data_IF_318060086203
#
_entry.id   IF_318060086203
#
_cell.length_a   1.000
_cell.length_b   1.000
_cell.length_c   1.000
_cell.angle_alpha   90.00
_cell.angle_beta   90.00
_cell.angle_gamma   90.00
#
_symmetry.space_group_name_H-M   'P 1'
#
loop_
_entity.id
_entity.type
_entity.pdbx_description
1 polymer ?
#
# COMPACT_ATOMS: atom_id res chain seq x y z
N UNK A 1 -28.97 6.58 -14.11
CA UNK A 1 -28.38 7.05 -12.60
C UNK A 1 -27.07 7.41 -13.01
N UNK A 2 -26.59 8.97 -13.15
CA UNK A 2 -25.35 9.49 -13.56
C UNK A 2 -24.49 8.99 -12.54
N UNK A 3 -23.29 8.08 -12.92
CA UNK A 3 -22.67 7.42 -11.75
C UNK A 3 -21.71 9.12 -10.97
N UNK A 4 -21.82 9.27 -10.12
CA UNK A 4 -21.19 10.68 -9.28
C UNK A 4 -19.76 10.23 -9.64
N UNK A 5 -19.41 11.30 -10.58
CA UNK A 5 -17.72 11.46 -10.88
C UNK A 5 -17.03 11.40 -9.49
N UNK A 6 -16.39 10.41 -9.38
CA UNK A 6 -15.54 10.26 -8.20
C UNK A 6 -14.61 11.66 -8.09
N UNK A 7 -14.73 11.82 -6.88
CA UNK A 7 -14.13 13.94 -6.88
C UNK A 7 -12.63 13.45 -6.25
N UNK A 8 -11.30 13.74 -7.06
CA UNK A 8 -10.32 14.00 -6.61
C UNK A 8 -10.04 15.47 -5.71
N UNK A 9 -9.80 14.85 -4.63
CA UNK A 9 -9.77 15.77 -3.17
C UNK A 9 -8.24 15.98 -2.93
N UNK A 10 -7.09 15.61 -3.23
CA UNK A 10 -5.90 15.79 -2.84
C UNK A 10 -5.01 15.22 -4.26
N UNK A 11 -4.01 16.03 -4.90
CA UNK A 11 -3.21 15.51 -5.88
C UNK A 11 -1.61 16.20 -5.98
N UNK A 12 -1.08 15.70 -6.85
CA UNK A 12 0.35 16.01 -6.75
C UNK A 12 0.89 14.83 -5.47
N UNK A 13 0.61 13.63 -5.72
CA UNK A 13 0.91 12.42 -4.90
C UNK A 13 1.98 11.30 -5.10
N UNK A 14 2.53 11.77 -6.77
CA UNK A 14 3.38 10.96 -7.07
C UNK A 14 4.65 11.55 -6.67
N UNK A 15 5.27 10.49 -5.49
CA UNK A 15 6.80 10.77 -5.46
C UNK A 15 6.73 11.51 -4.05
N UNK A 16 5.61 11.20 -3.93
CA UNK A 16 5.56 10.99 -1.82
C UNK A 16 5.99 10.43 -1.04
N UNK A 17 6.55 10.45 -0.01
CA UNK A 17 7.56 9.78 0.42
C UNK A 17 6.56 9.33 1.86
N UNK A 18 6.18 8.20 2.32
CA UNK A 18 5.79 7.37 3.24
C UNK A 18 6.06 6.52 4.19
N UNK A 19 5.67 5.83 4.92
CA UNK A 19 5.36 4.98 5.90
C UNK A 19 4.68 4.43 6.98
N UNK A 20 4.42 2.82 6.84
CA UNK A 20 3.31 1.94 7.84
C UNK A 20 3.99 1.36 8.65
N UNK A 21 3.29 0.76 9.78
CA UNK A 21 3.64 0.44 11.05
C UNK A 21 2.14 -0.18 10.64
N UNK A 22 2.37 -1.44 10.66
CA UNK A 22 1.56 -2.61 10.80
C UNK A 22 1.36 -3.48 12.23
N UNK A 23 0.58 -3.35 12.97
CA UNK A 23 0.26 -4.03 14.63
C UNK A 23 -0.69 -4.98 14.02
N UNK A 24 -0.59 -6.48 13.99
CA UNK A 24 -1.03 -7.68 13.76
C UNK A 24 -1.23 -8.14 15.72
N UNK A 25 -2.58 -8.44 15.78
CA UNK A 25 -3.67 -9.11 16.36
C UNK A 25 -4.06 -10.35 16.44
N UNK A 26 -4.27 -11.11 17.30
CA UNK A 26 -5.41 -12.02 17.75
C UNK A 26 -6.46 -11.53 18.04
N UNK A 27 -8.20 -11.41 17.14
CA UNK A 27 -8.78 -11.15 17.77
C UNK A 27 -10.04 -12.55 16.87
N UNK A 28 -11.16 -12.73 17.92
CA UNK A 28 -11.78 -13.82 17.68
C UNK A 28 -10.96 -15.03 17.30
N UNK A 29 -9.74 -15.71 17.50
CA UNK A 29 -9.14 -16.77 16.80
C UNK A 29 -8.82 -15.83 15.86
N UNK A 30 -8.80 -14.99 15.16
CA UNK A 30 -8.13 -14.74 13.73
C UNK A 30 -7.17 -14.30 13.93
N UNK A 31 -6.21 -13.35 12.90
CA UNK A 31 -5.50 -12.51 12.79
C UNK A 31 -5.92 -11.71 12.12
N UNK A 32 -5.63 -10.30 13.05
CA UNK A 32 -6.11 -8.88 12.17
C UNK A 32 -5.10 -7.83 12.26
N UNK A 33 -4.71 -7.16 10.92
CA UNK A 33 -3.65 -6.22 10.85
C UNK A 33 -4.34 -4.64 11.24
N UNK A 34 -3.51 -3.98 12.13
CA UNK A 34 -3.85 -2.47 11.97
C UNK A 34 -2.87 -1.76 11.65
N UNK A 35 -3.60 -0.85 10.19
CA UNK A 35 -2.57 -0.41 9.42
C UNK A 35 -2.07 1.60 9.74
N UNK A 36 -1.48 1.49 10.57
CA UNK A 36 -0.64 2.88 10.98
C UNK A 36 0.30 3.85 10.28
N UNK A 37 -0.39 4.78 9.50
CA UNK A 37 0.78 5.24 8.31
C UNK A 37 0.76 7.06 8.61
N UNK A 38 1.91 7.66 7.95
CA UNK A 38 2.19 8.40 7.70
C UNK A 38 1.83 9.68 6.73
N UNK A 39 1.11 9.03 5.30
CA UNK A 39 0.36 9.91 4.54
C UNK A 39 -0.60 10.45 5.40
N UNK A 40 -0.13 12.29 4.61
CA UNK A 40 -0.54 13.12 5.01
C UNK A 40 -0.43 14.20 6.36
N UNK A 41 1.00 13.24 6.78
CA UNK A 41 1.07 13.67 8.63
C UNK A 41 2.40 14.21 8.40
N UNK A 42 3.44 13.34 7.95
CA UNK A 42 5.07 13.70 7.67
C UNK A 42 5.33 12.78 6.53
N UNK A 43 6.39 12.83 6.54
CA UNK A 43 7.22 12.17 4.58
C UNK A 43 8.17 10.99 5.69
N UNK A 44 8.09 10.55 6.79
CA UNK A 44 8.36 9.51 7.74
C UNK A 44 9.86 8.87 7.45
N UNK A 45 10.56 10.50 8.32
CA UNK A 45 11.80 10.85 8.59
C UNK A 45 12.95 10.00 8.68
N UNK A 46 13.63 9.20 7.88
CA UNK A 46 14.26 8.37 7.88
C UNK A 46 15.19 8.01 9.17
N UNK A 47 15.82 9.03 9.56
CA UNK A 47 16.67 9.01 10.63
C UNK A 47 15.94 8.04 11.80
N UNK A 48 14.64 8.64 11.82
CA UNK A 48 13.53 8.42 13.12
C UNK A 48 12.78 7.00 12.31
N UNK A 49 12.69 6.52 11.46
CA UNK A 49 12.22 5.31 10.41
C UNK A 49 13.62 4.02 11.22
N UNK A 50 14.51 4.16 10.57
CA UNK A 50 15.90 3.51 11.05
C UNK A 50 15.66 3.10 12.90
N UNK A 51 15.54 3.84 13.18
CA UNK A 51 15.70 3.75 14.67
C UNK A 51 14.17 2.93 15.48
N UNK A 52 13.30 2.66 14.69
CA UNK A 52 11.98 1.73 14.65
C UNK A 52 12.82 0.49 15.34
N UNK A 53 12.18 -0.16 16.60
CA UNK A 53 12.12 -1.39 16.77
C UNK A 53 10.51 -2.26 16.92
N UNK A 54 10.42 -2.93 15.90
CA UNK A 54 9.17 -3.73 16.15
C UNK A 54 9.35 -4.75 17.14
N UNK A 55 9.45 -4.73 17.99
CA UNK A 55 9.67 -5.80 19.23
C UNK A 55 8.80 -4.96 19.99
N UNK A 56 9.48 -4.04 20.33
CA UNK A 56 8.92 -2.64 21.23
C UNK A 56 7.87 -1.89 20.94
N UNK A 57 7.62 -1.93 19.41
CA UNK A 57 6.36 -0.64 19.36
C UNK A 57 5.44 -2.54 19.41
N UNK A 58 5.68 -3.73 18.99
CA UNK A 58 4.40 -4.77 19.49
C UNK A 58 4.19 -4.88 20.50
N UNK A 59 5.14 -4.82 21.49
CA UNK A 59 4.83 -4.65 22.65
C UNK A 59 3.91 -3.34 23.50
N UNK A 60 4.35 -2.32 23.21
CA UNK A 60 3.96 -1.32 23.40
C UNK A 60 2.42 -0.72 22.72
N UNK A 61 1.53 -1.75 22.05
CA UNK A 61 0.52 -1.80 21.35
C UNK A 61 -0.24 -2.79 21.60
N UNK A 62 0.50 -3.77 22.30
CA UNK A 62 -0.28 -4.88 22.60
C UNK A 62 -0.48 -5.97 21.40
N UNK A 63 0.63 -5.96 20.25
CA UNK A 63 0.01 -6.66 18.94
C UNK A 63 1.55 -7.82 19.37
N UNK A 64 0.69 -8.71 18.40
CA UNK A 64 1.56 -10.21 18.74
C UNK A 64 2.89 -10.03 17.58
N UNK A 65 2.97 -9.01 16.67
CA UNK A 65 4.05 -8.99 15.67
C UNK A 65 3.59 -7.25 15.39
N UNK A 66 4.72 -6.87 15.08
CA UNK A 66 4.51 -5.78 14.20
C UNK A 66 5.30 -5.87 12.93
N UNK A 67 4.71 -5.55 11.62
CA UNK A 67 5.79 -5.15 10.33
C UNK A 67 6.04 -3.81 10.16
N UNK A 68 7.31 -3.31 10.11
CA UNK A 68 7.96 -1.91 9.00
C UNK A 68 7.66 -1.79 8.03
N UNK A 69 6.72 -1.22 7.22
CA UNK A 69 6.02 -1.74 5.64
C UNK A 69 6.41 -0.81 4.71
N UNK A 70 8.16 -0.02 5.04
CA UNK A 70 8.71 0.78 4.38
C UNK A 70 9.93 1.36 4.55
N UNK A 71 10.47 2.54 4.38
CA UNK A 71 9.81 3.49 3.71
C UNK A 71 8.93 3.30 1.99
N UNK A 72 8.23 4.08 1.90
CA UNK A 72 7.58 3.79 0.27
C UNK A 72 7.24 4.76 -0.38
N UNK A 73 7.27 4.95 -1.28
CA UNK A 73 7.11 6.54 -2.50
C UNK A 73 5.56 5.66 -3.24
N UNK A 74 4.83 6.77 -3.43
CA UNK A 74 3.61 6.90 -4.25
C UNK A 74 3.75 6.97 -5.92
N UNK A 75 3.28 5.90 -6.44
CA UNK A 75 2.96 5.94 -7.57
C UNK A 75 1.94 6.41 -8.61
N UNK A 76 0.94 6.18 -7.82
CA UNK A 76 -0.45 7.19 -7.72
C UNK A 76 0.03 8.66 -7.93
N UNK A 77 -1.02 9.29 -8.46
CA UNK A 77 -0.63 11.11 -8.69
C UNK A 77 -2.42 11.95 -7.70
N UNK A 78 -3.12 11.28 -7.78
CA UNK A 78 -4.33 11.51 -6.73
C UNK A 78 -5.26 10.68 -5.85
N UNK A 79 -5.72 11.32 -4.46
CA UNK A 79 -6.53 10.53 -3.75
C UNK A 79 -7.38 11.52 -3.60
N UNK A 80 -8.54 10.20 -3.52
CA UNK A 80 -10.49 11.04 -3.59
C UNK A 80 -10.76 10.87 -2.22
N UNK A 81 -11.61 10.54 -1.97
CA UNK A 81 -12.63 10.55 -1.01
C UNK A 81 -12.70 9.00 -0.29
N UNK A 82 -12.90 8.82 1.24
CA UNK A 82 -12.52 7.51 2.12
C UNK A 82 -14.21 7.55 2.57
N UNK A 83 -14.54 6.65 2.22
CA UNK A 83 -15.61 6.42 2.76
C UNK A 83 -15.89 5.27 3.75
N UNK A 84 -14.69 4.41 4.00
CA UNK A 84 -14.48 3.40 5.28
C UNK A 84 -14.34 4.23 6.70
N UNK A 85 -15.17 4.42 7.38
CA UNK A 85 -15.03 5.42 8.85
C UNK A 85 -14.03 4.30 9.85
N UNK A 86 -12.60 4.63 9.60
CA UNK A 86 -11.71 4.55 10.82
C UNK A 86 -11.77 5.06 11.67
N UNK A 87 -11.96 4.65 12.98
CA UNK A 87 -12.07 5.48 14.04
C UNK A 87 -10.14 6.13 13.96
N UNK A 88 -10.13 7.44 14.22
CA UNK A 88 -8.86 7.62 13.88
C UNK A 88 -7.79 8.00 15.10
N UNK A 89 -7.08 6.71 15.57
CA UNK A 89 -6.31 6.40 16.56
C UNK A 89 -4.28 7.08 16.24
N UNK A 90 -4.36 8.25 16.91
CA UNK A 90 -2.74 9.14 16.20
C UNK A 90 -2.07 8.61 17.44
N UNK A 91 -1.10 7.95 16.99
CA UNK A 91 -0.11 6.99 17.53
C UNK A 91 1.52 7.71 17.47
N UNK A 92 2.53 7.82 18.13
CA UNK A 92 3.84 8.01 17.99
C UNK A 92 4.68 7.00 18.14
N UNK A 93 5.96 6.65 17.21
CA UNK A 93 6.27 5.45 17.01
C UNK A 93 7.62 5.95 16.96
N UNK A 94 8.80 6.00 17.68
CA UNK A 94 10.05 6.86 17.79
C UNK A 94 9.88 7.98 17.31
N UNK A 95 9.10 8.63 17.31
CA UNK A 95 9.29 10.10 17.33
C UNK A 95 8.46 10.54 15.80
N UNK A 96 7.87 9.33 15.47
CA UNK A 96 6.85 9.51 13.66
C UNK A 96 5.65 9.47 14.24
N UNK A 97 4.75 10.94 14.21
CA UNK A 97 3.21 10.28 14.14
C UNK A 97 2.24 9.99 13.51
N UNK A 98 1.89 8.86 13.75
CA UNK A 98 1.17 8.11 12.70
C UNK A 98 -0.51 8.17 12.94
N UNK A 99 -1.20 7.90 12.05
CA UNK A 99 -2.55 7.80 12.05
C UNK A 99 -3.22 6.10 11.67
N UNK A 100 -4.29 5.59 12.44
CA UNK A 100 -4.58 4.21 11.73
C UNK A 100 -5.10 4.64 10.41
N UNK A 101 -4.44 3.70 9.23
CA UNK A 101 -5.76 4.38 8.05
C UNK A 101 -6.26 3.06 7.45
N UNK A 102 -6.17 1.66 8.04
CA UNK A 102 -6.75 0.55 7.50
C UNK A 102 -6.71 -0.05 8.36
N UNK A 103 -8.08 -1.63 8.03
CA UNK A 103 -7.85 -2.76 8.89
C UNK A 103 -7.68 -3.75 7.97
N UNK A 104 -6.80 -4.69 8.20
CA UNK A 104 -6.76 -6.30 7.13
C UNK A 104 -6.94 -7.39 7.75
N UNK A 105 -8.06 -8.14 6.95
CA UNK A 105 -8.82 -9.37 7.54
C UNK A 105 -7.63 -10.31 7.41
N UNK A 106 -6.57 -10.27 8.19
CA UNK A 106 -5.55 -11.49 7.61
C UNK A 106 -6.27 -13.42 7.68
N UNK A 107 -7.13 -13.86 8.48
CA UNK A 107 -7.12 -14.51 8.80
C UNK A 107 -6.26 -15.49 9.71
N UNK A 108 -5.80 -16.75 9.16
CA UNK A 108 -5.25 -17.82 10.16
C UNK A 108 -3.63 -17.32 9.03
N UNK A 109 -3.66 -16.98 8.23
CA UNK A 109 -2.12 -16.26 7.53
C UNK A 109 -1.22 -15.71 7.85
N UNK A 110 -0.12 -15.52 7.55
CA UNK A 110 0.91 -15.04 8.27
C UNK A 110 1.09 -14.10 6.97
N UNK A 111 1.51 -12.46 7.94
CA UNK A 111 1.14 -11.14 6.99
C UNK A 111 2.48 -11.38 6.24
N UNK A 112 2.68 -10.70 4.86
CA UNK A 112 4.04 -10.68 4.50
C UNK A 112 3.93 -11.70 3.25
N UNK A 113 3.55 -12.37 3.31
CA UNK A 113 3.76 -13.37 1.67
C UNK A 113 3.66 -12.87 0.43
N UNK A 114 5.04 -12.62 -0.30
CA UNK A 114 4.76 -12.30 -1.72
C UNK A 114 3.93 -13.26 -2.51
N UNK A 115 3.51 -12.19 -3.50
CA UNK A 115 2.22 -12.72 -4.53
C UNK A 115 0.84 -12.91 -3.90
N UNK A 116 0.57 -13.18 -2.24
CA UNK A 116 -0.56 -13.40 -2.02
C UNK A 116 -1.60 -12.41 -1.80
N UNK A 117 -2.60 -12.65 -2.50
CA UNK A 117 -3.49 -11.84 -3.01
C UNK A 117 -4.24 -11.80 -1.81
N UNK A 118 -4.49 -9.92 -1.03
CA UNK A 118 -5.04 -10.09 0.29
C UNK A 118 -6.33 -8.66 -0.15
N UNK A 119 -7.69 -8.82 1.01
CA UNK A 119 -8.37 -7.75 1.09
C UNK A 119 -8.50 -6.85 1.83
N UNK A 120 -8.17 -5.67 1.74
CA UNK A 120 -8.04 -4.75 2.30
C UNK A 120 -9.30 -3.58 2.46
N UNK A 121 -9.24 -3.36 3.60
CA UNK A 121 -10.70 -2.51 4.26
C UNK A 121 -10.43 -0.89 4.89
N UNK A 122 -10.29 -0.16 3.20
CA UNK A 122 -9.66 1.05 3.53
C UNK A 122 -10.79 2.06 2.72
N UNK A 123 -11.66 2.02 1.71
CA UNK A 123 -12.89 2.52 1.18
C UNK A 123 -12.31 3.69 0.58
N UNK A 124 -11.18 3.70 -0.15
CA UNK A 124 -10.47 4.95 -0.79
C UNK A 124 -10.63 5.00 -2.50
N UNK A 125 -10.35 5.83 -2.75
CA UNK A 125 -10.28 6.35 -4.57
C UNK A 125 -8.80 7.00 -4.86
N UNK A 126 -8.34 6.12 -5.65
CA UNK A 126 -6.86 6.38 -6.33
C UNK A 126 -7.02 6.79 -7.97
N UNK A 127 -5.90 8.31 -7.75
CA UNK A 127 -6.26 8.49 -9.29
C UNK A 127 -4.42 8.00 -9.63
N UNK A 128 -4.34 7.59 -11.13
CA UNK A 128 -3.40 7.63 -11.55
C UNK A 128 -3.52 8.62 -13.09
N UNK A 129 -2.79 9.48 -13.66
CA UNK A 129 -2.89 10.66 -14.90
C UNK A 129 -2.77 10.16 -15.96
N UNK A 130 -3.17 10.62 -16.56
CA UNK A 130 -3.24 10.29 -18.15
C UNK A 130 -1.83 10.86 -18.85
N UNK A 131 -1.05 9.87 -19.94
CA UNK A 131 0.43 10.27 -19.69
C UNK A 131 1.38 9.58 -19.06
N UNK A 132 1.16 9.38 -17.72
CA UNK A 132 1.70 8.57 -16.64
C UNK A 132 2.05 7.35 -16.97
N UNK A 133 3.25 7.16 -16.41
CA UNK A 133 3.76 5.05 -16.84
C UNK A 133 3.25 4.44 -15.49
N UNK A 134 2.08 3.65 -15.37
CA UNK A 134 2.04 2.57 -14.56
C UNK A 134 2.52 1.03 -14.70
N UNK A 135 3.05 0.58 -13.90
CA UNK A 135 4.15 -0.95 -13.66
C UNK A 135 2.93 -1.71 -12.99
N UNK A 136 3.14 -2.87 -13.90
CA UNK A 136 1.65 -4.20 -13.69
C UNK A 136 1.91 -5.35 -13.15
N UNK A 137 1.57 -5.59 -12.78
CA UNK A 137 1.41 -7.33 -12.45
C UNK A 137 0.43 -7.59 -12.70
N UNK A 138 0.83 -8.64 -14.04
CA UNK A 138 -0.26 -9.79 -14.55
C UNK A 138 -0.09 -11.16 -13.77
N UNK A 139 -1.71 -11.81 -13.58
CA UNK A 139 -1.60 -13.05 -12.49
C UNK A 139 -1.96 -14.15 -14.21
N UNK A 140 -2.06 -15.14 -13.39
CA UNK A 140 -2.25 -16.42 -14.35
C UNK A 140 -3.82 -16.22 -14.90
N UNK A 141 -4.87 -15.61 -14.40
CA UNK A 141 -6.60 -15.12 -14.61
C UNK A 141 -6.07 -13.96 -15.51
N UNK A 142 -4.96 -13.51 -15.65
CA UNK A 142 -5.04 -12.44 -16.47
C UNK A 142 -5.61 -10.97 -15.81
N UNK A 143 -5.21 -10.89 -14.60
CA UNK A 143 -5.75 -9.86 -13.76
C UNK A 143 -4.52 -8.72 -13.51
N UNK A 144 -4.79 -7.58 -13.93
CA UNK A 144 -3.74 -6.41 -13.96
C UNK A 144 -3.83 -5.53 -12.74
N UNK A 145 -2.81 -5.90 -11.60
CA UNK A 145 -2.70 -5.56 -10.46
C UNK A 145 -1.52 -3.95 -11.19
N UNK A 146 -2.31 -2.70 -10.41
CA UNK A 146 -1.44 -1.72 -11.06
C UNK A 146 -0.73 -1.14 -9.71
N UNK A 147 0.62 -0.97 -9.69
CA UNK A 147 1.90 -0.21 -8.65
C UNK A 147 0.70 0.84 -8.15
N UNK A 148 0.86 0.45 -6.88
CA UNK A 148 -0.04 1.83 -6.05
C UNK A 148 1.49 2.37 -5.64
N UNK A 149 2.64 1.93 -4.89
CA UNK A 149 4.03 2.23 -4.59
C UNK A 149 4.69 1.37 -4.35
N UNK A 150 6.34 1.93 -4.59
CA UNK A 150 7.22 1.30 -3.91
C UNK A 150 7.98 1.46 -2.81
N UNK A 151 8.26 0.24 -2.35
CA UNK A 151 9.00 -0.20 -1.01
C UNK A 151 10.47 0.38 -1.36
N UNK A 152 11.48 1.11 -0.32
CA UNK A 152 12.47 1.39 -0.51
C UNK A 152 13.19 0.65 0.94
N UNK A 153 12.64 -0.02 1.77
CA UNK A 153 12.75 -0.82 3.08
C UNK A 153 13.55 -1.81 2.51
N UNK A 154 13.53 -2.94 1.56
CA UNK A 154 14.11 -4.22 1.23
C UNK A 154 15.10 -3.72 0.37
N UNK A 155 14.73 -3.24 -1.18
CA UNK A 155 15.95 -2.19 -1.91
C UNK A 155 15.91 -1.01 -2.06
N UNK A 156 16.55 -0.34 -1.41
CA UNK A 156 17.42 0.86 -1.40
C UNK A 156 17.69 1.33 -2.82
N UNK A 157 18.21 0.79 -3.27
CA UNK A 157 18.38 1.73 -4.88
C UNK A 157 17.17 1.38 -6.21
N UNK A 158 16.09 1.10 -5.43
CA UNK A 158 14.44 1.66 -6.34
C UNK A 158 14.45 3.20 -5.95
N UNK A 159 13.96 3.15 -7.58
CA UNK A 159 13.16 4.65 -7.65
C UNK A 159 12.49 4.61 -8.94
N UNK A 160 11.75 5.54 -8.86
CA UNK A 160 10.69 5.41 -9.93
C UNK A 160 10.91 5.56 -11.29
N UNK A 161 12.51 6.17 -11.90
CA UNK A 161 13.35 5.44 -13.37
C UNK A 161 13.53 4.05 -12.88
N UNK A 162 13.83 3.82 -12.20
CA UNK A 162 14.19 2.34 -12.20
C UNK A 162 13.43 1.11 -12.25
N UNK A 163 12.01 1.51 -11.92
CA UNK A 163 10.55 0.51 -12.20
C UNK A 163 10.40 0.24 -13.62
N UNK A 164 10.66 1.04 -14.62
CA UNK A 164 10.40 0.54 -16.10
C UNK A 164 11.23 -1.04 -16.01
N UNK A 165 12.33 -0.85 -15.41
CA UNK A 165 13.10 -2.39 -15.24
C UNK A 165 12.88 -3.24 -14.78
N UNK A 166 11.84 -3.36 -13.49
CA UNK A 166 11.30 -4.08 -12.23
C UNK A 166 11.24 -5.42 -12.83
N UNK A 167 10.57 -5.57 -13.97
CA UNK A 167 10.40 -7.04 -14.10
C UNK A 167 11.46 -7.70 -14.55
N UNK A 168 12.72 -7.66 -14.46
CA UNK A 168 13.68 -8.49 -14.48
C UNK A 168 14.41 -8.91 -13.07
N UNK A 169 13.88 -8.13 -12.08
CA UNK A 169 14.71 -8.46 -10.94
C UNK A 169 13.39 -8.98 -10.12
N UNK A 170 12.87 -9.18 -10.63
CA UNK A 170 11.03 -9.82 -9.55
C UNK A 170 11.24 -11.29 -9.83
N UNK A 171 11.20 -12.11 -8.69
CA UNK A 171 10.89 -13.62 -8.91
C UNK A 171 9.20 -14.12 -8.97
N UNK A 172 8.91 -13.35 -10.20
CA UNK A 172 7.57 -13.80 -10.45
C UNK A 172 7.10 -15.14 -9.94
N UNK A 173 5.44 -15.41 -9.97
CA UNK A 173 5.15 -16.89 -9.63
C UNK A 173 5.14 -17.38 -10.88
N UNK A 174 5.16 -18.90 -11.43
CA UNK A 174 4.61 -19.12 -12.94
C UNK A 174 3.71 -18.71 -12.98
N UNK A 175 3.80 -18.17 -14.34
CA UNK A 175 2.36 -17.69 -15.31
C UNK A 175 2.82 -15.89 -15.32
N UNK A 176 2.85 -15.85 -13.83
CA UNK A 176 2.89 -14.31 -13.67
C UNK A 176 3.63 -13.80 -14.88
N UNK A 177 3.42 -12.09 -15.18
CA UNK A 177 4.09 -11.29 -15.79
C UNK A 177 4.10 -10.09 -14.95
N UNK A 178 5.20 -9.19 -15.39
CA UNK A 178 5.26 -8.00 -15.22
C UNK A 178 5.23 -7.27 -16.30
N UNK A 179 4.43 -5.92 -16.88
CA UNK A 179 4.48 -4.97 -17.92
C UNK A 179 4.61 -3.61 -17.07
N UNK A 180 4.84 -2.48 -18.29
CA UNK A 180 4.61 -0.90 -18.06
C UNK A 180 3.94 -0.69 -18.74
N UNK A 181 3.02 0.44 -19.08
CA UNK A 181 2.60 0.89 -19.93
C UNK A 181 2.04 2.47 -20.00
N UNK A 182 1.86 3.45 -20.71
CA UNK A 182 1.76 4.80 -20.26
C UNK A 182 0.63 4.53 -20.60
N UNK A 183 -0.32 5.91 -19.35
CA UNK A 183 -1.79 5.98 -19.79
C UNK A 183 -2.61 6.70 -20.65
N UNK A 184 -3.23 6.21 -21.52
CA UNK A 184 -4.00 7.33 -22.86
C UNK A 184 -4.91 8.03 -21.53
N UNK A 185 -5.53 7.73 -20.74
CA UNK A 185 -6.69 8.09 -20.28
C UNK A 185 -6.27 8.26 -18.81
N UNK A 186 -7.16 9.01 -17.32
CA UNK A 186 -6.97 8.61 -16.34
C UNK A 186 -7.04 7.80 -15.92
N UNK A 187 -6.89 7.23 -15.05
CA UNK A 187 -6.85 5.51 -14.47
C UNK A 187 -7.53 5.75 -12.87
N UNK A 188 -8.11 5.63 -12.76
CA UNK A 188 -9.58 5.81 -10.92
C UNK A 188 -9.85 4.45 -11.07
N UNK A 189 -8.98 4.04 -9.39
CA UNK A 189 -9.47 3.02 -8.81
C UNK A 189 -10.01 3.12 -7.50
N UNK A 190 -11.11 2.51 -7.77
CA UNK A 190 -12.78 3.19 -6.30
C UNK A 190 -13.23 1.97 -5.78
N UNK A 191 -12.35 1.88 -4.81
CA UNK A 191 -12.77 1.25 -3.91
C UNK A 191 -13.96 1.24 -2.70
N UNK A 192 -14.39 2.31 -2.57
CA UNK A 192 -15.56 3.20 -1.97
C UNK A 192 -16.53 1.93 -1.42
N UNK A 193 -17.05 1.27 -2.25
CA UNK A 193 -18.50 -0.04 -2.02
C UNK A 193 -17.73 -1.29 -1.88
N UNK A 194 -16.71 -1.79 -1.87
CA UNK A 194 -16.05 -3.07 -1.81
C UNK A 194 -14.63 -2.88 -1.05
N UNK A 195 -13.92 -3.90 -0.89
CA UNK A 195 -12.81 -4.21 -0.19
C UNK A 195 -12.07 -4.51 -1.49
N UNK A 196 -10.63 -3.74 -1.24
CA UNK A 196 -9.75 -3.18 -2.03
C UNK A 196 -8.47 -4.86 -1.94
N UNK A 197 -8.03 -5.33 -3.63
CA UNK A 197 -7.76 -6.46 -3.74
C UNK A 197 -6.41 -5.85 -3.92
N UNK A 198 -5.24 -6.28 -2.99
CA UNK A 198 -3.67 -6.00 -2.73
C UNK A 198 -2.82 -7.26 -2.80
N UNK A 199 -1.77 -6.96 -3.68
CA UNK A 199 -0.88 -7.97 -3.83
C UNK A 199 0.58 -7.37 -3.30
N UNK A 200 1.52 -7.20 -2.74
CA UNK A 200 3.07 -7.46 -2.60
C UNK A 200 4.19 -8.16 -3.58
N UNK A 201 4.91 -7.69 -4.11
CA UNK A 201 6.12 -8.34 -4.38
C UNK A 201 6.96 -8.72 -3.53
N UNK A 202 7.97 -9.30 -3.57
CA UNK A 202 9.31 -9.81 -2.82
C UNK A 202 9.88 -9.02 -2.12
N UNK A 203 10.01 -7.53 -2.93
CA UNK A 203 10.68 -5.98 -2.59
C UNK A 203 9.60 -4.92 -1.96
N UNK A 204 8.80 -5.98 -1.59
CA UNK A 204 7.34 -5.52 -0.88
C UNK A 204 6.49 -3.89 -1.47
N UNK A 205 6.71 -4.00 -2.92
CA UNK A 205 6.12 -3.08 -4.00
C UNK A 205 4.37 -3.66 -3.99
N UNK A 206 3.35 -2.50 -3.68
CA UNK A 206 2.08 -2.52 -3.66
C UNK A 206 1.69 -2.22 -4.50
N UNK A 207 1.01 -3.14 -5.00
CA UNK A 207 -0.36 -3.47 -6.33
C UNK A 207 -1.57 -3.36 -5.77
N UNK A 208 -2.68 -2.84 -6.44
CA UNK A 208 -3.91 -3.14 -6.21
C UNK A 208 -4.78 -3.33 -7.70
N UNK A 209 -5.83 -4.38 -7.55
CA UNK A 209 -6.72 -4.40 -8.34
C UNK A 209 -7.60 -3.42 -9.20
N UNK A 210 -8.08 -2.78 -9.74
CA UNK A 210 -8.44 -2.11 -10.77
C UNK A 210 -10.09 -3.07 -11.22
N UNK A 211 -11.33 -2.38 -11.32
CA UNK A 211 -12.83 -3.20 -10.96
C UNK A 211 -13.23 -2.36 -11.90
#
# INVERSE_FOLDING_TARGET
MAQERQQRLISDMRGVRYGEVLGIFARNDELEGEVYGTQMINDCPQELWDKLDATEIAKDLGALFVKLNGPRYWVLDGLGSKTVTIEPVMREFGGIMMRRIATIPLGKEPAGVPYMVRNVNRGAVFFWDAGKTVYELIDTEGRNFVMQAYCVGVDKTLTEATLSGLGSRLNLPEGWTFRTRVLDEELVIDTSDHLATVVQDELENTYTLPY
#
